data_IF_945412222047
#
_entry.id   IF_945412222047
#
_cell.length_a   1.000
_cell.length_b   1.000
_cell.length_c   1.000
_cell.angle_alpha   90.00
_cell.angle_beta   90.00
_cell.angle_gamma   90.00
#
_symmetry.space_group_name_H-M   'P 1'
#
loop_
_entity.id
_entity.type
_entity.pdbx_description
1 polymer ?
#
# COMPACT_ATOMS: atom_id res chain seq x y z
N UNK A 1 -16.78 10.94 3.67
CA UNK A 1 -16.99 11.02 1.65
C UNK A 1 -17.06 10.08 1.70
N UNK A 2 -18.06 9.38 0.71
CA UNK A 2 -18.19 7.97 0.32
C UNK A 2 -16.74 8.01 -0.89
N UNK A 3 -15.88 7.31 -1.44
CA UNK A 3 -15.49 7.09 -2.72
C UNK A 3 -16.13 6.67 -4.05
N UNK A 4 -15.97 7.49 -4.57
CA UNK A 4 -16.62 7.23 -6.05
C UNK A 4 -16.24 6.25 -6.97
N UNK A 5 -16.68 5.58 -7.24
CA UNK A 5 -16.83 4.64 -8.21
C UNK A 5 -15.84 4.93 -9.69
N UNK A 6 -14.95 4.25 -9.88
CA UNK A 6 -14.35 4.35 -11.06
C UNK A 6 -14.59 4.06 -12.13
N UNK A 7 -14.73 5.01 -13.87
CA UNK A 7 -14.86 4.35 -14.65
C UNK A 7 -13.57 3.14 -15.30
N UNK A 8 -13.87 2.85 -16.29
CA UNK A 8 -12.92 1.76 -16.86
C UNK A 8 -11.62 2.52 -17.50
N UNK A 9 -11.61 3.67 -17.88
CA UNK A 9 -10.58 4.39 -18.45
C UNK A 9 -9.62 5.02 -17.22
N UNK A 10 -10.32 5.26 -16.03
CA UNK A 10 -9.71 5.69 -14.95
C UNK A 10 -8.89 4.27 -14.46
N UNK A 11 -8.97 3.70 -14.48
CA UNK A 11 -8.96 2.37 -13.96
C UNK A 11 -7.78 1.87 -14.70
N UNK A 12 -8.32 1.93 -16.08
CA UNK A 12 -7.08 1.67 -16.66
C UNK A 12 -5.72 2.76 -17.00
N UNK A 13 -6.13 3.91 -16.71
CA UNK A 13 -5.10 5.29 -16.41
C UNK A 13 -4.25 4.49 -15.22
N UNK A 14 -4.94 4.07 -14.09
CA UNK A 14 -4.01 3.86 -13.06
C UNK A 14 -3.32 2.74 -12.90
N UNK A 15 -4.19 1.56 -13.79
CA UNK A 15 -2.79 0.28 -14.13
C UNK A 15 -1.91 0.23 -15.03
N UNK A 16 -1.85 1.79 -15.95
CA UNK A 16 -0.66 1.89 -16.79
C UNK A 16 0.34 2.78 -15.90
N UNK A 17 0.02 3.90 -14.91
CA UNK A 17 0.49 4.74 -14.47
C UNK A 17 2.00 3.88 -13.66
N UNK A 18 2.02 2.71 -13.35
CA UNK A 18 3.31 2.21 -12.73
C UNK A 18 3.59 0.94 -13.37
N UNK A 19 3.14 0.51 -14.59
CA UNK A 19 3.16 -0.60 -15.29
C UNK A 19 2.63 -1.57 -14.89
N UNK A 20 1.44 -1.72 -14.40
CA UNK A 20 0.81 -2.62 -13.95
C UNK A 20 1.53 -3.33 -12.57
N UNK A 21 2.04 -2.68 -11.77
CA UNK A 21 2.62 -2.55 -10.41
C UNK A 21 2.18 -1.71 -9.50
N UNK A 22 1.91 -2.19 -8.34
CA UNK A 22 1.08 -1.54 -6.72
C UNK A 22 2.23 -0.88 -6.71
N UNK A 23 2.01 0.69 -6.49
CA UNK A 23 2.77 1.77 -6.22
C UNK A 23 3.27 1.75 -5.09
N UNK A 24 3.09 0.84 -4.12
CA UNK A 24 3.93 0.62 -2.89
C UNK A 24 4.80 -0.63 -2.59
N UNK A 25 4.21 -1.58 -2.86
CA UNK A 25 5.28 -3.10 -3.04
C UNK A 25 5.66 -3.47 -4.41
N UNK A 26 5.05 -2.86 -5.52
CA UNK A 26 5.43 -3.51 -6.67
C UNK A 26 4.93 -4.61 -7.22
N UNK A 27 4.28 -5.32 -6.29
CA UNK A 27 3.50 -6.78 -7.00
C UNK A 27 2.73 -6.32 -8.77
N UNK A 28 2.69 -7.14 -9.36
CA UNK A 28 1.79 -7.44 -10.65
C UNK A 28 0.33 -6.61 -9.93
N UNK A 29 0.27 -6.53 -10.84
CA UNK A 29 -1.47 -5.90 -11.02
C UNK A 29 -2.13 -5.89 -12.00
N UNK A 30 -3.74 -6.51 -11.70
CA UNK A 30 -4.48 -6.45 -13.34
C UNK A 30 -5.37 -5.87 -12.97
N UNK A 31 -6.41 -5.88 -13.85
CA UNK A 31 -7.48 -5.09 -13.84
C UNK A 31 -8.53 -5.39 -12.86
N UNK A 32 -8.93 -6.91 -12.66
CA UNK A 32 -9.38 -7.13 -11.23
C UNK A 32 -8.98 -7.10 -10.06
N UNK A 33 -7.73 -6.83 -10.17
CA UNK A 33 -7.06 -6.91 -8.51
C UNK A 33 -6.54 -5.46 -8.04
N UNK A 34 -6.74 -4.64 -9.05
CA UNK A 34 -6.25 -3.00 -9.31
C UNK A 34 -7.36 -2.20 -7.73
N UNK A 35 -6.79 -1.93 -7.08
CA UNK A 35 -7.31 -0.93 -6.42
C UNK A 35 -6.87 0.36 -6.11
N UNK A 36 -7.57 1.28 -5.78
CA UNK A 36 -7.42 2.84 -6.27
C UNK A 36 -7.10 3.07 -4.43
N UNK A 37 -6.43 3.73 -4.44
CA UNK A 37 -6.02 4.55 -3.01
C UNK A 37 -5.43 5.92 -3.14
N UNK A 38 -6.27 6.89 -2.48
CA UNK A 38 -5.82 7.78 -2.05
C UNK A 38 -4.19 8.11 -1.68
N UNK A 39 -3.40 9.11 -2.02
CA UNK A 39 -2.52 9.09 -2.01
C UNK A 39 -2.20 10.05 -0.81
N UNK A 40 -3.69 11.41 -0.75
CA UNK A 40 -4.12 12.10 0.38
C UNK A 40 -5.08 11.77 0.67
N UNK A 41 -5.44 10.87 1.56
CA UNK A 41 -6.75 10.60 1.90
C UNK A 41 -7.85 11.24 2.54
N UNK A 42 -8.92 11.00 1.79
CA UNK A 42 -10.11 12.18 2.28
C UNK A 42 -10.02 12.85 3.13
N UNK A 43 -10.12 12.23 4.44
CA UNK A 43 -10.52 12.68 5.35
C UNK A 43 -9.42 13.78 6.36
N UNK A 44 -7.84 13.73 5.41
CA UNK A 44 -6.96 14.84 5.18
C UNK A 44 -7.37 15.58 4.23
N UNK A 45 -8.29 15.93 3.87
CA UNK A 45 -8.26 17.17 2.93
C UNK A 45 -7.71 16.63 1.37
N UNK A 46 -7.73 15.58 1.50
CA UNK A 46 -7.36 14.82 -0.10
C UNK A 46 -8.44 14.63 -1.01
N UNK A 47 -8.34 14.90 -2.50
CA UNK A 47 -9.37 14.59 -3.42
C UNK A 47 -9.56 13.57 -3.90
N UNK A 48 -11.11 13.15 -4.44
CA UNK A 48 -11.42 12.26 -5.07
C UNK A 48 -11.13 12.50 -6.68
N UNK A 49 -9.93 13.16 -6.91
CA UNK A 49 -9.45 13.01 -8.31
C UNK A 49 -8.66 12.19 -8.93
N UNK A 50 -8.63 11.86 -9.87
CA UNK A 50 -7.32 11.15 -10.37
C UNK A 50 -6.29 11.10 -10.20
N UNK A 51 -5.94 12.08 -10.37
CA UNK A 51 -4.07 12.98 -9.65
C UNK A 51 -3.84 12.65 -8.69
N UNK A 52 -4.70 12.38 -7.40
CA UNK A 52 -5.15 11.99 -5.77
C UNK A 52 -4.68 10.41 -6.14
N UNK A 53 -4.73 9.77 -6.30
CA UNK A 53 -4.67 8.41 -6.68
C UNK A 53 -3.47 7.51 -7.35
N UNK A 54 -3.52 6.38 -6.78
CA UNK A 54 -2.25 5.63 -6.98
C UNK A 54 -2.88 4.09 -7.43
N UNK A 55 -2.52 3.23 -7.87
CA UNK A 55 -2.73 1.53 -8.13
C UNK A 55 -1.85 1.28 -7.05
N UNK A 56 -2.69 0.51 -6.48
CA UNK A 56 -2.69 -0.44 -5.14
C UNK A 56 -2.84 -2.09 -4.95
N UNK A 57 -2.09 -2.88 -4.58
CA UNK A 57 -2.83 -3.89 -4.19
C UNK A 57 -3.67 -4.02 -2.93
N UNK A 58 -4.52 -5.16 -2.76
CA UNK A 58 -5.76 -4.89 -2.08
C UNK A 58 -4.92 -4.96 -0.39
N UNK A 59 -3.79 -5.78 -0.38
CA UNK A 59 -3.20 -5.79 0.95
C UNK A 59 -2.42 -4.48 1.61
N UNK A 60 -1.82 -3.73 0.39
CA UNK A 60 -0.84 -2.41 0.39
C UNK A 60 -2.25 -0.75 0.91
N UNK A 61 -3.17 -1.18 0.12
CA UNK A 61 -4.14 0.04 0.34
C UNK A 61 -5.16 -0.21 1.77
N UNK A 62 -5.20 -1.66 2.26
CA UNK A 62 -5.63 -2.04 3.33
C UNK A 62 -5.04 -1.56 4.45
N UNK A 63 -3.54 -1.74 4.40
CA UNK A 63 -2.53 -1.89 5.83
C UNK A 63 -2.43 -0.10 5.30
N UNK A 64 -2.22 0.47 4.35
CA UNK A 64 -2.16 2.27 4.48
C UNK A 64 -3.13 2.82 5.10
N UNK A 65 -4.55 2.49 4.90
CA UNK A 65 -6.25 2.91 5.39
C UNK A 65 -5.91 4.43 5.28
N UNK A 66 -5.82 5.19 6.10
CA UNK A 66 -5.79 6.72 6.48
C UNK A 66 -4.34 7.10 5.70
N UNK A 67 -3.12 6.50 6.36
CA UNK A 67 -2.06 7.38 6.40
C UNK A 67 -1.76 8.19 5.01
N UNK A 68 -1.29 8.67 5.65
CA UNK A 68 -0.41 9.12 3.92
C UNK A 68 0.70 8.20 3.60
N UNK A 69 1.16 8.77 2.17
CA UNK A 69 2.45 7.64 1.69
C UNK A 69 3.51 7.58 3.14
N UNK A 70 3.95 8.89 3.62
CA UNK A 70 5.40 8.95 4.05
C UNK A 70 4.73 8.20 5.21
N UNK A 71 3.87 8.06 6.29
CA UNK A 71 3.35 7.94 7.27
C UNK A 71 2.97 6.17 7.08
N UNK A 72 2.87 5.75 6.02
CA UNK A 72 2.45 4.41 5.74
C UNK A 72 4.12 3.87 5.36
N UNK A 73 5.20 4.48 5.33
CA UNK A 73 6.61 3.66 4.76
C UNK A 73 6.75 4.00 6.46
N UNK A 74 7.00 4.83 6.85
CA UNK A 74 7.42 4.28 8.23
C UNK A 74 6.70 3.60 9.42
N UNK A 75 5.34 3.35 8.75
CA UNK A 75 4.67 1.94 9.40
C UNK A 75 5.37 1.01 8.98
N UNK A 76 5.57 0.94 7.71
CA UNK A 76 6.22 -0.99 7.28
C UNK A 76 7.78 -0.90 7.85
N UNK A 77 8.58 0.37 8.07
CA UNK A 77 9.80 0.21 8.20
C UNK A 77 9.86 -0.31 10.02
N UNK A 78 8.74 0.05 10.91
CA UNK A 78 8.37 -0.40 12.31
C UNK A 78 8.28 -1.85 12.43
N UNK A 79 8.12 -2.67 11.44
CA UNK A 79 7.07 -4.04 11.20
C UNK A 79 8.39 -4.91 12.23
N UNK A 80 9.42 -4.80 11.76
CA UNK A 80 10.31 -6.13 11.96
C UNK A 80 10.63 -5.72 13.45
N UNK A 81 10.95 -4.19 13.76
CA UNK A 81 11.07 -4.00 14.90
C UNK A 81 9.79 -4.47 16.24
N UNK A 82 9.10 -4.33 15.88
CA UNK A 82 7.69 -4.85 16.51
C UNK A 82 7.94 -5.63 16.81
N UNK A 83 7.91 -6.96 15.60
CA UNK A 83 7.94 -8.35 15.37
C UNK A 83 8.89 -8.70 16.53
N UNK A 84 10.33 -8.11 16.27
CA UNK A 84 11.70 -8.35 17.59
C UNK A 84 11.01 -8.40 18.52
N UNK A 85 9.65 -6.94 18.86
CA UNK A 85 9.30 -7.25 20.36
C UNK A 85 8.47 -8.39 20.75
N UNK A 86 7.71 -9.09 19.87
CA UNK A 86 6.06 -8.93 20.50
C UNK A 86 5.94 -10.84 20.13
N UNK A 87 7.05 -11.24 18.78
CA UNK A 87 7.29 -12.60 18.45
C UNK A 87 8.41 -12.94 19.11
N UNK A 88 8.26 -13.99 19.69
CA UNK A 88 9.24 -14.83 19.76
C UNK A 88 9.50 -16.28 18.63
N UNK A 89 8.66 -16.25 17.54
CA UNK A 89 8.91 -16.93 16.48
C UNK A 89 9.97 -16.01 15.46
N UNK A 90 9.13 -15.05 15.64
CA UNK A 90 10.22 -13.95 14.16
C UNK A 90 11.53 -14.05 15.01
N UNK A 91 12.03 -14.04 16.48
CA UNK A 91 13.37 -14.11 16.89
C UNK A 91 14.04 -15.06 15.99
N UNK A 92 13.19 -16.19 16.92
CA UNK A 92 14.01 -17.34 16.45
C UNK A 92 14.46 -17.55 14.86
N UNK A 93 13.36 -17.18 13.93
CA UNK A 93 13.63 -17.15 12.30
C UNK A 93 14.63 -16.48 12.05
N UNK A 94 15.09 -15.05 12.86
CA UNK A 94 15.60 -14.30 12.45
C UNK A 94 17.56 -14.79 13.14
N UNK A 95 17.64 -15.25 14.32
CA UNK A 95 18.50 -16.23 14.41
C UNK A 95 19.43 -16.98 14.13
N UNK A 96 18.36 -17.57 13.11
CA UNK A 96 18.60 -19.02 12.18
C UNK A 96 19.06 -18.42 10.89
N UNK A 97 18.75 -16.89 10.78
CA UNK A 97 19.12 -16.51 9.45
C UNK A 97 18.32 -16.53 8.02
N UNK A 98 17.05 -17.32 8.57
CA UNK A 98 15.99 -16.86 7.80
C UNK A 98 15.56 -15.69 7.22
N UNK A 99 15.28 -14.72 8.65
CA UNK A 99 14.98 -13.48 8.01
C UNK A 99 16.33 -12.48 8.09
N UNK A 100 16.46 -11.52 7.30
CA UNK A 100 17.61 -10.99 7.24
C UNK A 100 16.71 -8.93 7.49
N UNK A 101 17.09 -8.58 8.77
CA UNK A 101 16.94 -7.01 9.00
C UNK A 101 17.80 -6.20 8.47
N UNK A 102 17.10 -5.03 8.04
CA UNK A 102 18.25 -4.05 7.39
C UNK A 102 17.88 -3.02 8.33
#
# INVERSE_FOLDING_TARGET
MKRRKLIKEERQYLLNKYNQKCAYCGCDLNYESLTADHIIPLHKNGTDNIENMNPACRSCNHYKSTYTTEQFREQIKAIPGRLMKSSATFRLAVKYGLITRK
#
